data_IF_262039051230
#
_entry.id   IF_262039051230
#
_cell.length_a   1.000
_cell.length_b   1.000
_cell.length_c   1.000
_cell.angle_alpha   90.00
_cell.angle_beta   90.00
_cell.angle_gamma   90.00
#
_symmetry.space_group_name_H-M   'P 1'
#
loop_
_entity.id
_entity.type
_entity.pdbx_description
1 polymer ?
#
# COMPACT_ATOMS: atom_id res chain seq x y z
N UNK A 1 -4.99 -1.93 -25.43
CA UNK A 1 -5.08 -0.42 -24.92
C UNK A 1 -4.10 -0.36 -23.96
N UNK A 2 -2.21 -0.62 -24.72
CA UNK A 2 -1.62 0.20 -23.73
C UNK A 2 -1.13 1.17 -23.00
N UNK A 3 -2.06 2.22 -23.68
CA UNK A 3 -1.90 3.69 -23.12
C UNK A 3 -2.45 3.94 -21.62
N UNK A 4 -3.75 2.87 -22.06
CA UNK A 4 -4.65 3.10 -20.39
C UNK A 4 -4.29 2.49 -19.44
N UNK A 5 -3.30 1.29 -19.91
CA UNK A 5 -2.66 0.17 -18.51
C UNK A 5 -1.43 1.47 -18.56
N UNK A 6 -0.48 2.20 -19.23
CA UNK A 6 0.32 3.35 -18.61
C UNK A 6 -0.44 4.31 -17.69
N UNK A 7 -1.72 4.53 -18.45
CA UNK A 7 -2.22 5.65 -17.40
C UNK A 7 -2.70 5.57 -15.67
N UNK A 8 -3.32 4.30 -15.51
CA UNK A 8 -3.94 3.28 -14.99
C UNK A 8 -2.56 3.18 -13.59
N UNK A 9 -0.96 2.80 -13.79
CA UNK A 9 -0.02 2.82 -13.33
C UNK A 9 0.56 4.23 -13.22
N UNK A 10 0.48 4.98 -13.97
CA UNK A 10 0.92 6.10 -13.48
C UNK A 10 0.37 7.29 -13.09
N UNK A 11 -1.01 6.88 -13.04
CA UNK A 11 -1.73 7.96 -11.63
C UNK A 11 -2.02 7.60 -10.53
N UNK A 12 -1.85 6.11 -10.90
CA UNK A 12 -2.76 5.09 -10.15
C UNK A 12 -1.61 4.18 -8.71
N UNK A 13 -1.44 3.52 -9.52
CA UNK A 13 -0.63 2.58 -8.71
C UNK A 13 0.34 2.57 -8.40
N UNK A 14 1.56 2.99 -9.66
CA UNK A 14 2.72 3.96 -9.25
C UNK A 14 2.89 4.43 -8.79
N UNK A 15 2.45 5.96 -8.35
CA UNK A 15 2.42 7.03 -7.72
C UNK A 15 2.76 6.31 -5.95
N UNK A 16 1.46 5.27 -5.32
CA UNK A 16 1.26 5.41 -4.77
C UNK A 16 2.60 4.26 -4.09
N UNK A 17 2.95 3.64 -5.01
CA UNK A 17 4.31 2.47 -4.87
C UNK A 17 5.35 3.66 -4.60
N UNK A 18 5.71 4.67 -5.54
CA UNK A 18 7.29 5.37 -5.10
C UNK A 18 6.88 5.75 -3.82
N UNK A 19 6.20 6.34 -2.85
CA UNK A 19 6.32 6.37 -1.67
C UNK A 19 6.29 5.42 -0.28
N UNK A 20 5.83 4.15 -0.69
CA UNK A 20 5.49 3.61 0.05
C UNK A 20 6.46 2.12 -0.27
N UNK A 21 7.20 2.22 -1.50
CA UNK A 21 7.42 1.04 -1.44
C UNK A 21 6.83 -0.54 -1.45
N UNK A 22 6.86 -1.99 -1.44
CA UNK A 22 6.40 -3.04 -1.72
C UNK A 22 5.71 -3.65 0.06
N UNK A 23 7.08 -3.58 0.61
CA UNK A 23 6.49 -4.02 2.58
C UNK A 23 5.53 -3.11 2.89
N UNK A 24 5.90 -2.09 2.69
CA UNK A 24 5.07 -0.83 3.66
C UNK A 24 4.06 -1.21 2.95
N UNK A 25 3.74 -1.36 1.79
CA UNK A 25 2.19 -1.06 1.05
C UNK A 25 1.38 -2.32 1.83
N UNK A 26 1.89 -4.05 2.00
CA UNK A 26 1.58 -4.81 2.43
C UNK A 26 0.85 -4.64 4.33
N UNK A 27 2.00 -3.74 4.85
CA UNK A 27 1.55 -3.36 6.23
C UNK A 27 0.41 -2.38 6.33
N UNK A 28 -0.01 -1.40 5.12
CA UNK A 28 -0.91 -0.58 5.19
C UNK A 28 -1.64 -1.43 4.24
N UNK A 29 -2.04 -1.96 3.53
CA UNK A 29 -2.97 -3.21 3.16
C UNK A 29 -4.15 -3.99 4.47
N UNK A 30 -2.57 -4.09 5.11
CA UNK A 30 -3.05 -5.29 6.15
C UNK A 30 -2.94 -6.94 5.91
N UNK A 31 -1.73 -7.72 6.39
CA UNK A 31 -1.21 -8.92 6.04
C UNK A 31 -2.36 -9.93 6.26
N UNK A 32 -3.78 -9.70 6.85
CA UNK A 32 -4.67 -10.93 7.57
C UNK A 32 -5.56 -10.65 5.98
N UNK A 33 -5.62 -9.29 5.88
CA UNK A 33 -6.38 -9.36 4.39
C UNK A 33 -5.49 -9.72 3.39
N UNK A 34 -4.75 -9.79 2.89
CA UNK A 34 -3.58 -10.61 2.10
C UNK A 34 -3.40 -12.04 2.36
N UNK A 35 -3.64 -12.56 3.16
CA UNK A 35 -3.68 -13.91 3.46
C UNK A 35 -4.60 -14.54 3.47
N UNK A 36 -6.31 -13.85 3.38
CA UNK A 36 -7.34 -14.08 3.20
C UNK A 36 -7.48 -13.82 1.79
N UNK A 37 -7.30 -13.21 0.81
CA UNK A 37 -7.14 -13.19 -0.65
C UNK A 37 -6.33 -14.41 -1.28
N UNK A 38 -5.07 -15.11 -0.57
CA UNK A 38 -4.64 -15.89 -0.81
C UNK A 38 -5.09 -17.51 -0.65
N UNK A 39 -5.73 -17.30 0.16
CA UNK A 39 -6.17 -18.48 0.53
C UNK A 39 -7.76 -18.64 -0.23
N UNK A 40 -8.26 -17.76 -0.33
CA UNK A 40 -9.63 -18.02 -1.33
C UNK A 40 -9.37 -17.88 -2.80
N UNK A 41 -7.98 -17.99 -3.33
CA UNK A 41 -7.79 -18.29 -4.33
C UNK A 41 -7.53 -19.72 -4.53
N UNK A 42 -7.31 -20.45 -3.31
CA UNK A 42 -6.56 -22.09 -3.28
C UNK A 42 -5.23 -21.81 -3.42
N UNK A 43 -4.54 -20.49 -2.36
CA UNK A 43 -2.96 -20.63 -2.57
C UNK A 43 -2.95 -20.56 -1.03
N UNK A 44 -1.62 -20.88 -0.11
CA UNK A 44 -1.41 -20.15 0.83
C UNK A 44 -0.28 -18.98 0.83
N UNK A 45 -0.14 -17.91 1.55
CA UNK A 45 0.56 -16.77 1.73
C UNK A 45 2.12 -17.03 1.56
N UNK A 46 2.63 -16.24 1.10
CA UNK A 46 4.16 -16.31 1.21
C UNK A 46 4.59 -16.36 2.68
N UNK A 47 5.68 -17.13 2.97
CA UNK A 47 6.03 -17.76 3.97
C UNK A 47 6.22 -16.23 5.42
N UNK A 48 7.21 -15.51 5.17
CA UNK A 48 6.70 -14.53 5.76
C UNK A 48 5.90 -13.83 5.96
N UNK A 49 4.60 -13.45 5.57
CA UNK A 49 3.64 -12.87 5.25
C UNK A 49 2.78 -14.14 6.35
N UNK A 50 2.86 -15.45 5.93
CA UNK A 50 1.92 -16.00 7.23
C UNK A 50 2.36 -16.01 8.26
N UNK A 51 4.04 -16.43 8.66
CA UNK A 51 4.66 -16.29 10.25
C UNK A 51 4.04 -14.80 10.76
N UNK A 52 4.14 -13.42 10.79
CA UNK A 52 3.47 -12.21 10.93
C UNK A 52 1.88 -12.55 10.96
N UNK A 53 1.13 -13.42 10.34
CA UNK A 53 -0.38 -13.31 10.37
C UNK A 53 -0.08 -14.61 11.89
N UNK A 54 0.26 -15.76 11.56
CA UNK A 54 0.06 -16.29 13.21
C UNK A 54 0.62 -15.33 14.82
N UNK A 55 1.47 -14.55 14.29
CA UNK A 55 1.49 -13.56 15.59
C UNK A 55 0.93 -12.56 15.66
N UNK A 56 -0.13 -12.22 14.92
CA UNK A 56 -1.04 -11.07 15.13
C UNK A 56 -0.56 -9.83 14.50
N UNK A 57 0.43 -9.90 14.10
CA UNK A 57 1.61 -8.95 13.26
C UNK A 57 0.77 -8.31 11.90
N UNK A 58 -0.35 -7.91 11.90
CA UNK A 58 -1.02 -7.53 10.49
C UNK A 58 -0.65 -6.17 10.09
N UNK A 59 -0.16 -5.71 10.50
CA UNK A 59 0.52 -4.25 9.54
C UNK A 59 0.84 -3.42 10.61
N UNK A 60 -0.15 -1.96 10.17
CA UNK A 60 0.09 -0.65 10.73
C UNK A 60 -1.19 -0.88 11.17
N UNK A 61 -2.47 -1.43 11.53
CA UNK A 61 -3.35 -1.31 12.01
C UNK A 61 -3.12 -2.46 13.61
N UNK A 62 -1.98 -3.39 13.43
CA UNK A 62 -1.66 -3.58 14.67
C UNK A 62 -0.27 -3.09 15.27
N UNK A 63 0.05 -2.08 14.74
CA UNK A 63 1.34 -1.57 15.56
C UNK A 63 2.43 -2.22 14.61
N UNK A 64 2.50 -3.05 13.54
CA UNK A 64 3.03 -3.95 13.86
C UNK A 64 3.35 -4.98 12.55
N UNK A 65 4.41 -5.39 11.06
CA UNK A 65 3.51 -5.89 10.12
C UNK A 65 5.26 -6.42 10.05
N UNK A 66 5.65 -5.88 8.40
CA UNK A 66 7.25 -6.15 8.57
C UNK A 66 8.08 -4.79 9.04
N UNK A 67 7.71 -3.92 9.28
CA UNK A 67 7.97 -3.02 9.59
C UNK A 67 7.11 -2.46 11.38
N UNK A 68 7.65 -2.10 12.63
CA UNK A 68 7.36 -1.23 13.43
C UNK A 68 6.60 -0.32 13.19
N UNK A 69 5.01 0.06 13.76
CA UNK A 69 4.11 1.06 13.70
C UNK A 69 3.78 1.81 15.10
N UNK A 70 4.48 2.28 15.69
CA UNK A 70 4.44 3.13 16.76
C UNK A 70 3.49 4.11 17.16
N UNK A 71 2.79 4.62 18.01
CA UNK A 71 1.94 6.31 17.96
C UNK A 71 0.94 6.10 16.97
N UNK A 72 1.45 7.91 16.66
CA UNK A 72 0.63 8.51 15.56
C UNK A 72 1.43 8.58 14.14
N UNK A 73 1.98 7.00 14.02
CA UNK A 73 2.77 6.84 12.45
C UNK A 73 1.99 6.44 11.32
N UNK A 74 0.82 5.57 12.26
CA UNK A 74 -0.46 5.47 11.34
C UNK A 74 -1.02 6.95 9.66
N UNK A 75 -1.10 7.82 10.96
CA UNK A 75 -1.80 9.28 10.66
C UNK A 75 -0.81 10.24 9.83
N UNK A 76 0.97 10.02 10.88
CA UNK A 76 1.80 10.62 10.18
C UNK A 76 2.11 10.21 8.09
N UNK A 77 1.63 9.39 8.20
CA UNK A 77 2.15 8.02 7.18
C UNK A 77 0.91 8.35 6.06
N UNK A 78 -0.26 8.45 6.38
CA UNK A 78 -1.58 8.71 5.25
C UNK A 78 -1.60 10.47 5.12
N UNK A 79 -0.86 11.16 6.23
CA UNK A 79 -1.30 12.61 6.16
C UNK A 79 0.48 12.88 5.00
N UNK A 80 1.22 12.47 5.26
CA UNK A 80 2.27 12.64 3.64
C UNK A 80 1.85 12.63 2.80
N UNK A 81 1.39 10.78 2.47
CA UNK A 81 1.19 10.06 1.44
C UNK A 81 0.03 11.30 0.73
N UNK A 82 -1.25 11.28 1.10
CA UNK A 82 -2.23 12.39 0.80
C UNK A 82 -1.49 13.40 0.06
N UNK A 83 -1.03 14.34 0.82
CA UNK A 83 -0.48 15.77 0.81
C UNK A 83 0.47 15.84 -0.77
N UNK A 84 1.12 14.36 -0.80
CA UNK A 84 1.58 14.21 -2.28
C UNK A 84 1.20 14.25 -3.27
N UNK A 85 0.18 12.95 -2.97
CA UNK A 85 -0.59 12.68 -3.93
C UNK A 85 -1.82 13.61 -4.67
N UNK A 86 -1.95 14.77 -3.60
CA UNK A 86 -2.96 16.11 -4.24
C UNK A 86 -2.04 16.49 -4.64
N UNK A 87 -0.77 16.74 -4.51
CA UNK A 87 0.27 18.08 -4.84
C UNK A 87 0.52 17.52 -6.71
N UNK A 88 0.61 16.55 -6.75
CA UNK A 88 1.01 15.66 -7.79
C UNK A 88 -0.53 15.54 -9.01
N UNK A 89 -1.62 15.34 -8.39
CA UNK A 89 -3.02 15.75 -9.05
C UNK A 89 -3.13 17.00 -9.62
N UNK A 90 -2.86 18.46 -8.98
CA UNK A 90 -3.23 19.05 -9.34
C UNK A 90 -2.14 19.68 -10.59
N UNK A 91 -0.33 19.38 -10.20
CA UNK A 91 0.13 19.11 -11.55
C UNK A 91 -0.10 18.81 -12.47
N UNK A 92 -0.83 18.00 -12.70
CA UNK A 92 -1.61 16.97 -14.04
C UNK A 92 -2.59 17.73 -14.70
N UNK A 93 -3.48 18.15 -13.34
CA UNK A 93 -4.80 18.88 -14.10
C UNK A 93 -3.94 20.63 -14.63
N UNK A 94 -3.12 20.83 -13.67
CA UNK A 94 -2.41 21.92 -14.63
C UNK A 94 -1.53 22.18 -16.21
N UNK A 95 -1.08 20.59 -16.22
CA UNK A 95 -0.72 20.24 -17.31
C UNK A 95 -1.76 19.64 -18.76
N UNK A 96 -2.78 19.10 -18.29
CA UNK A 96 -4.36 18.74 -18.58
C UNK A 96 -4.10 17.64 -19.37
N UNK A 97 -2.93 16.89 -18.23
CA UNK A 97 -2.70 15.37 -18.57
C UNK A 97 -4.16 14.22 -17.93
N UNK A 98 -4.98 14.93 -17.09
CA UNK A 98 -6.19 14.26 -16.07
C UNK A 98 -7.22 15.18 -16.08
#
# INVERSE_FOLDING_TARGET
YPELIDDVISFGFGRRMAYTGYFKRLDLIGLDFITTQAKGRGAEPWKPIAERFYRGEYGMKTGKGFYDWPGDSPKQVHRRLNTELIRLMKQDMEAGEI
#
